data_IF_576018509476
#
_entry.id   IF_576018509476
#
_cell.length_a   1.000
_cell.length_b   1.000
_cell.length_c   1.000
_cell.angle_alpha   90.00
_cell.angle_beta   90.00
_cell.angle_gamma   90.00
#
_symmetry.space_group_name_H-M   'P 1'
#
loop_
_entity.id
_entity.type
_entity.pdbx_description
1 polymer ?
#
# COMPACT_ATOMS: atom_id res chain seq x y z
N UNK A 1 17.95 -36.77 -20.01
CA UNK A 1 16.90 -35.42 -20.34
C UNK A 1 16.39 -35.51 -18.53
N UNK A 2 15.32 -36.79 -18.43
CA UNK A 2 14.23 -36.68 -17.18
C UNK A 2 15.29 -36.04 -15.96
N UNK A 3 15.99 -36.11 -15.51
CA UNK A 3 16.69 -35.79 -14.11
C UNK A 3 17.38 -34.69 -14.39
N UNK A 4 17.63 -34.14 -15.85
CA UNK A 4 18.12 -32.50 -15.92
C UNK A 4 16.90 -31.69 -15.64
N UNK A 5 15.76 -32.29 -15.84
CA UNK A 5 14.48 -31.53 -16.34
C UNK A 5 14.22 -31.44 -13.91
N UNK A 6 14.41 -32.77 -13.28
CA UNK A 6 13.90 -32.84 -12.09
C UNK A 6 14.79 -31.68 -11.50
N UNK A 7 15.85 -31.65 -11.63
CA UNK A 7 16.89 -30.84 -11.19
C UNK A 7 16.82 -29.38 -11.13
N UNK A 8 16.39 -28.90 -12.62
CA UNK A 8 15.86 -27.78 -12.65
C UNK A 8 14.85 -27.28 -11.94
N UNK A 9 13.56 -28.11 -11.56
CA UNK A 9 12.51 -27.88 -11.08
C UNK A 9 12.90 -27.56 -9.71
N UNK A 10 13.69 -28.53 -8.95
CA UNK A 10 13.80 -28.84 -7.62
C UNK A 10 14.63 -27.06 -7.27
N UNK A 11 15.63 -27.06 -7.81
CA UNK A 11 16.47 -25.33 -8.01
C UNK A 11 15.35 -24.76 -8.11
N UNK A 12 14.12 -24.60 -8.59
CA UNK A 12 13.37 -23.65 -8.75
C UNK A 12 13.00 -23.45 -7.59
N UNK A 13 12.69 -24.45 -7.33
CA UNK A 13 11.77 -24.25 -6.22
C UNK A 13 11.96 -24.10 -4.66
N UNK A 14 13.62 -24.99 -4.62
CA UNK A 14 14.18 -24.01 -3.55
C UNK A 14 14.58 -22.60 -3.60
N UNK A 15 15.09 -21.28 -4.76
CA UNK A 15 15.27 -20.55 -4.75
C UNK A 15 13.93 -19.53 -4.24
N UNK A 16 12.82 -20.16 -5.04
CA UNK A 16 11.25 -19.35 -4.65
C UNK A 16 11.31 -19.60 -3.36
N UNK A 17 11.52 -20.38 -2.56
CA UNK A 17 11.40 -20.45 -0.89
C UNK A 17 12.56 -19.43 -0.43
N UNK A 18 13.37 -19.90 -0.54
CA UNK A 18 14.53 -18.76 -0.04
C UNK A 18 14.13 -17.43 -0.54
N UNK A 19 13.87 -16.97 -1.43
CA UNK A 19 13.36 -15.22 -2.02
C UNK A 19 11.72 -15.15 -1.02
N UNK A 20 10.92 -16.54 -0.92
CA UNK A 20 9.67 -15.68 -0.15
C UNK A 20 10.22 -15.43 1.56
N UNK A 21 11.36 -16.76 2.13
CA UNK A 21 11.26 -16.65 3.18
C UNK A 21 12.17 -15.36 3.48
N UNK A 22 12.87 -14.45 2.84
CA UNK A 22 13.73 -13.28 2.92
C UNK A 22 12.81 -12.39 2.78
N UNK A 23 11.33 -12.00 1.71
CA UNK A 23 11.02 -11.30 2.11
C UNK A 23 9.91 -11.06 3.01
N UNK A 24 9.47 -12.74 3.03
CA UNK A 24 8.50 -12.44 4.59
C UNK A 24 9.27 -11.68 5.66
N UNK A 25 10.56 -12.49 5.83
CA UNK A 25 11.39 -11.89 7.30
C UNK A 25 11.51 -9.66 6.98
N UNK A 26 12.02 -9.58 5.80
CA UNK A 26 12.06 -8.14 5.32
C UNK A 26 10.64 -7.55 5.82
N UNK A 27 9.95 -8.26 5.42
CA UNK A 27 7.83 -7.71 5.63
C UNK A 27 7.90 -7.78 7.03
N UNK A 28 7.87 -8.31 7.96
CA UNK A 28 8.06 -8.76 9.35
C UNK A 28 8.52 -7.77 10.20
N UNK A 29 9.80 -7.19 9.71
CA UNK A 29 10.76 -6.23 10.25
C UNK A 29 10.11 -4.87 10.43
N UNK A 30 9.50 -4.72 8.90
CA UNK A 30 8.79 -3.16 8.44
C UNK A 30 7.66 -3.66 9.37
N UNK A 31 6.91 -4.26 9.22
CA UNK A 31 5.60 -4.26 10.33
C UNK A 31 5.85 -3.95 11.81
N UNK A 32 6.93 -4.84 12.03
CA UNK A 32 7.58 -4.14 14.05
C UNK A 32 7.83 -3.35 13.55
N UNK A 33 8.64 -2.70 12.96
CA UNK A 33 9.08 -0.85 13.03
C UNK A 33 7.66 -0.24 12.86
N UNK A 34 6.88 -0.38 12.54
CA UNK A 34 5.38 0.14 11.87
C UNK A 34 5.16 0.75 13.36
N UNK A 35 4.30 -0.88 13.64
CA UNK A 35 4.33 -0.98 14.74
C UNK A 35 4.45 -0.31 16.47
N UNK A 36 6.37 -0.69 16.46
CA UNK A 36 7.29 0.36 17.24
C UNK A 36 6.72 1.73 17.29
N UNK A 37 6.99 2.20 15.89
CA UNK A 37 6.70 4.25 15.55
C UNK A 37 5.40 4.25 16.11
N UNK A 38 3.98 3.59 15.83
CA UNK A 38 2.56 3.82 15.99
C UNK A 38 2.74 3.62 17.71
N UNK A 39 3.04 2.73 18.29
CA UNK A 39 3.11 2.03 19.49
C UNK A 39 3.85 3.20 20.98
N UNK A 40 4.65 4.16 20.41
CA UNK A 40 5.66 4.60 21.35
C UNK A 40 5.80 6.61 20.68
N UNK A 41 5.01 6.85 19.57
CA UNK A 41 5.40 8.08 19.09
C UNK A 41 4.16 9.34 19.81
N UNK A 42 4.56 10.16 20.29
CA UNK A 42 3.86 10.89 21.21
C UNK A 42 2.57 11.50 20.17
N UNK A 43 2.88 11.81 18.47
CA UNK A 43 2.13 11.99 17.38
C UNK A 43 0.79 10.32 16.98
N UNK A 44 1.10 9.75 17.68
CA UNK A 44 0.77 8.74 17.26
C UNK A 44 -0.93 8.43 17.36
N UNK A 45 -1.64 8.25 16.46
CA UNK A 45 -3.60 7.38 16.46
C UNK A 45 -3.21 6.58 17.48
N UNK A 46 -2.61 5.81 17.46
CA UNK A 46 -2.83 4.64 18.37
C UNK A 46 -2.65 5.02 20.23
N UNK A 47 -2.04 6.10 20.68
CA UNK A 47 -1.69 6.45 21.51
C UNK A 47 -2.96 6.33 22.21
N UNK A 48 -3.35 5.82 23.41
CA UNK A 48 -4.38 5.82 24.20
C UNK A 48 -5.88 5.28 23.61
N UNK A 49 -5.48 4.48 22.19
CA UNK A 49 -6.21 3.59 21.63
C UNK A 49 -6.48 2.07 22.02
N UNK A 50 -8.03 1.44 22.11
CA UNK A 50 -7.65 0.11 22.10
C UNK A 50 -7.27 -0.48 21.39
N UNK A 51 -7.08 0.03 20.26
CA UNK A 51 -7.11 -0.91 18.70
C UNK A 51 -5.83 -0.87 18.21
N UNK A 52 -5.31 -2.40 17.84
CA UNK A 52 -4.22 -3.05 17.32
C UNK A 52 -3.97 -3.26 16.47
N UNK A 53 -3.04 -2.98 15.51
CA UNK A 53 -2.73 -3.52 14.14
C UNK A 53 -2.54 -5.01 14.16
N UNK A 54 -3.47 -5.44 12.77
CA UNK A 54 -3.66 -6.43 12.60
C UNK A 54 -3.40 -6.34 10.85
N UNK A 55 -3.03 -7.25 10.10
CA UNK A 55 -2.08 -7.75 9.56
C UNK A 55 -2.81 -9.27 8.57
N UNK A 56 -3.02 -8.91 7.33
CA UNK A 56 -3.14 -10.69 6.40
C UNK A 56 -1.76 -10.79 6.86
N UNK A 57 -1.30 -12.42 6.09
CA UNK A 57 -0.57 -13.07 5.57
C UNK A 57 0.48 -12.94 5.16
N UNK A 58 1.44 -12.51 4.79
CA UNK A 58 2.59 -12.29 3.62
C UNK A 58 2.25 -12.86 2.36
N UNK A 59 1.90 -12.19 1.05
CA UNK A 59 1.61 -12.51 -0.19
C UNK A 59 2.34 -11.92 -1.53
N UNK A 60 3.50 -12.49 -1.47
CA UNK A 60 4.38 -11.99 -2.59
C UNK A 60 3.55 -12.09 -3.77
N UNK A 61 2.43 -12.59 -4.19
CA UNK A 61 1.62 -12.19 -5.51
C UNK A 61 0.93 -10.45 -5.44
N UNK A 62 1.10 -9.90 -4.53
CA UNK A 62 0.75 -8.66 -3.86
C UNK A 62 1.97 -7.73 -3.85
N UNK A 63 2.79 -8.07 -4.41
CA UNK A 63 4.09 -7.69 -4.62
C UNK A 63 4.00 -7.19 -6.44
N UNK A 64 4.51 -6.71 -6.89
CA UNK A 64 4.22 -5.82 -7.84
C UNK A 64 5.07 -4.61 -8.78
N UNK A 65 5.78 -5.04 -9.58
CA UNK A 65 6.27 -4.06 -9.99
C UNK A 65 5.45 -3.15 -10.89
N UNK A 66 4.61 -2.10 -10.83
CA UNK A 66 4.07 -0.93 -11.33
C UNK A 66 5.29 0.23 -12.58
N UNK A 67 4.48 0.46 -13.72
CA UNK A 67 5.47 1.43 -14.63
C UNK A 67 4.24 3.22 -13.77
N UNK A 68 5.53 4.25 -13.79
CA UNK A 68 5.05 5.11 -13.63
C UNK A 68 4.77 5.81 -15.11
N UNK A 69 3.93 6.49 -15.17
CA UNK A 69 3.42 7.33 -16.74
C UNK A 69 3.09 8.48 -16.06
N UNK A 70 4.07 9.58 -15.72
CA UNK A 70 4.11 10.72 -15.86
C UNK A 70 2.51 11.74 -16.38
N UNK A 71 1.90 12.69 -15.98
CA UNK A 71 1.21 13.89 -16.50
C UNK A 71 2.21 14.60 -17.70
N UNK A 72 1.77 14.84 -18.29
CA UNK A 72 2.18 16.17 -19.32
C UNK A 72 2.20 17.56 -18.44
N UNK A 73 0.83 17.18 -17.58
CA UNK A 73 0.06 18.52 -17.29
C UNK A 73 0.25 18.33 -15.68
N UNK A 74 0.76 18.88 -14.71
CA UNK A 74 0.74 18.51 -13.53
C UNK A 74 -0.26 19.87 -13.26
N UNK A 75 -1.22 19.11 -12.60
CA UNK A 75 -2.52 20.16 -11.53
C UNK A 75 -2.19 19.39 -9.82
N UNK A 76 -2.99 20.35 -9.33
CA UNK A 76 -3.59 19.67 -7.90
C UNK A 76 -4.60 19.24 -7.94
N UNK A 77 -4.83 18.12 -7.01
CA UNK A 77 -5.82 17.87 -6.57
C UNK A 77 -6.70 17.92 -5.45
N UNK A 78 -7.56 18.23 -5.22
CA UNK A 78 -8.32 17.94 -3.98
C UNK A 78 -9.00 16.75 -3.42
N UNK A 79 -8.52 16.01 -2.54
CA UNK A 79 -9.07 14.79 -1.94
C UNK A 79 -9.91 15.19 -0.43
N UNK A 80 -11.36 14.69 -0.23
CA UNK A 80 -11.99 15.46 0.72
C UNK A 80 -11.87 14.02 1.99
N UNK A 81 -11.48 14.71 3.24
CA UNK A 81 -11.00 13.93 4.08
C UNK A 81 -12.33 13.43 4.91
N UNK A 82 -11.60 12.57 6.23
CA UNK A 82 -12.79 11.94 6.84
C UNK A 82 -13.95 12.70 8.06
N UNK A 83 -13.09 14.17 7.88
CA UNK A 83 -13.70 14.66 9.00
C UNK A 83 -14.68 15.70 8.32
N UNK A 84 -14.88 15.59 6.79
CA UNK A 84 -15.55 16.58 5.90
C UNK A 84 -14.54 17.82 5.32
N UNK A 85 -13.36 17.79 5.93
CA UNK A 85 -12.69 19.06 5.39
C UNK A 85 -12.15 18.03 3.86
N UNK A 86 -10.92 19.09 3.34
CA UNK A 86 -10.03 18.27 2.24
C UNK A 86 -8.73 18.88 2.00
N UNK A 87 -7.85 18.08 1.68
CA UNK A 87 -6.13 17.98 1.66
C UNK A 87 -6.25 18.17 -0.13
N UNK A 88 -5.17 18.65 -0.46
CA UNK A 88 -4.43 18.82 -1.41
C UNK A 88 -3.71 18.22 -1.72
N UNK A 89 -3.23 17.83 -3.16
CA UNK A 89 -2.03 16.45 -3.81
C UNK A 89 -1.36 17.41 -4.98
N UNK A 90 -0.57 16.91 -5.38
CA UNK A 90 -0.44 17.24 -7.03
C UNK A 90 -0.91 15.75 -7.65
N UNK A 91 -1.27 16.00 -8.75
CA UNK A 91 -1.92 14.95 -9.67
C UNK A 91 -1.13 14.37 -11.03
N UNK A 92 -0.09 13.47 -10.12
CA UNK A 92 1.11 13.50 -10.84
C UNK A 92 1.40 12.78 -11.71
N UNK A 93 1.16 11.01 -11.58
CA UNK A 93 1.00 10.03 -12.71
C UNK A 93 -0.25 9.04 -12.78
N UNK A 94 -0.13 8.34 -13.05
CA UNK A 94 -0.55 7.06 -13.40
C UNK A 94 0.40 5.71 -13.20
N UNK A 95 0.11 4.82 -12.39
CA UNK A 95 0.53 3.10 -12.44
C UNK A 95 0.20 2.46 -13.07
N UNK A 96 0.65 2.03 -14.10
CA UNK A 96 0.11 0.40 -14.56
C UNK A 96 0.85 -0.87 -13.97
N UNK A 97 0.08 -1.81 -13.49
CA UNK A 97 0.46 -2.64 -12.60
C UNK A 97 -0.58 -3.86 -13.60
N UNK A 98 0.06 -5.06 -13.28
CA UNK A 98 -0.94 -6.02 -13.14
C UNK A 98 -0.94 -7.32 -11.58
N UNK A 99 -1.80 -7.55 -11.42
CA UNK A 99 -1.94 -8.53 -10.60
C UNK A 99 -2.82 -9.65 -10.81
N UNK A 100 -1.92 -10.44 -11.05
CA UNK A 100 -2.83 -11.73 -11.22
C UNK A 100 -2.79 -11.99 -12.89
N UNK A 101 -3.70 -11.99 -13.68
CA UNK A 101 -4.30 -11.65 -14.79
C UNK A 101 -4.74 -10.20 -14.87
N UNK A 102 -4.92 -9.69 -14.18
CA UNK A 102 -5.95 -8.69 -14.09
C UNK A 102 -4.95 -6.99 -14.49
N UNK A 103 -5.54 -6.24 -15.05
CA UNK A 103 -4.31 -5.22 -15.70
C UNK A 103 -5.29 -4.01 -14.86
N UNK A 104 -4.59 -3.14 -14.42
CA UNK A 104 -5.11 -1.73 -13.31
C UNK A 104 -3.99 -0.93 -13.60
N UNK A 105 -4.68 0.49 -14.27
CA UNK A 105 -4.17 2.20 -14.52
C UNK A 105 -5.13 2.61 -13.18
N UNK A 106 -4.04 2.78 -12.43
CA UNK A 106 -4.74 3.78 -11.32
C UNK A 106 -3.75 5.47 -11.39
N UNK A 107 -4.49 5.89 -10.75
CA UNK A 107 -3.90 7.48 -10.16
C UNK A 107 -2.91 7.31 -8.85
N UNK A 108 -2.13 7.98 -9.20
CA UNK A 108 -0.89 8.26 -7.56
C UNK A 108 -0.66 9.46 -7.52
N UNK A 109 -0.82 10.01 -6.65
CA UNK A 109 -0.49 11.80 -6.29
C UNK A 109 0.54 11.80 -5.40
N UNK A 110 1.32 12.98 -5.01
CA UNK A 110 2.20 13.44 -4.93
C UNK A 110 2.06 14.55 -3.69
N UNK A 111 2.56 14.37 -2.66
CA UNK A 111 2.36 15.48 -1.29
C UNK A 111 3.64 16.86 -1.69
N UNK A 112 2.11 17.09 -1.76
CA UNK A 112 2.84 19.07 -1.74
C UNK A 112 3.63 19.77 -0.47
N UNK A 113 2.70 18.81 0.62
CA UNK A 113 3.40 20.01 1.94
C UNK A 113 3.58 18.60 3.23
N UNK A 114 4.39 18.90 4.06
CA UNK A 114 4.67 17.80 5.37
C UNK A 114 6.08 17.10 5.07
N UNK A 115 6.51 16.20 5.88
CA UNK A 115 7.45 15.18 6.22
C UNK A 115 7.55 14.39 4.94
N UNK A 116 6.65 13.93 4.24
CA UNK A 116 6.65 13.42 3.14
C UNK A 116 6.66 13.82 1.78
N UNK A 117 6.69 15.27 1.94
CA UNK A 117 6.43 16.07 0.81
C UNK A 117 8.03 15.71 -0.57
N UNK A 118 7.17 15.24 -1.66
CA UNK A 118 8.04 15.15 -2.71
C UNK A 118 7.62 13.26 -3.26
N UNK A 119 7.04 12.50 -1.96
CA UNK A 119 6.84 11.11 -1.88
C UNK A 119 5.10 10.90 -2.52
N UNK A 120 5.45 9.65 -3.31
CA UNK A 120 3.73 9.64 -3.59
C UNK A 120 3.14 9.16 -2.92
N UNK A 121 1.88 9.17 -2.69
CA UNK A 121 0.80 8.66 -2.17
C UNK A 121 0.03 7.96 -3.04
N UNK A 122 -0.45 6.61 -2.88
CA UNK A 122 -1.28 5.71 -3.56
C UNK A 122 -2.16 5.14 -2.44
N UNK A 123 -3.67 5.68 -2.44
CA UNK A 123 -4.38 5.64 -1.74
C UNK A 123 -5.50 4.76 -2.97
N UNK A 124 -6.34 3.67 -2.26
CA UNK A 124 -6.91 2.73 -2.63
C UNK A 124 -8.43 2.24 -2.24
N UNK A 125 -9.35 1.69 -3.32
CA UNK A 125 -10.46 1.31 -2.63
C UNK A 125 -10.36 -0.45 -3.20
N UNK A 126 -10.71 -1.69 -2.33
CA UNK A 126 -10.90 -2.64 -3.00
C UNK A 126 -12.28 -3.51 -2.54
N UNK A 127 -12.39 -4.87 -3.37
CA UNK A 127 -13.57 -5.87 -2.83
C UNK A 127 -13.13 -6.00 -1.37
N UNK A 128 -12.11 -5.50 -0.18
CA UNK A 128 -11.96 -6.31 1.02
C UNK A 128 -12.95 -4.64 1.76
N UNK A 129 -13.21 -3.91 1.49
CA UNK A 129 -13.71 -2.53 2.09
C UNK A 129 -15.00 -3.00 2.86
N UNK A 130 -15.60 -2.83 3.93
CA UNK A 130 -16.15 -2.86 4.27
C UNK A 130 -17.10 -4.54 4.84
N UNK A 131 -15.82 -5.40 4.71
CA UNK A 131 -15.80 -6.90 5.36
C UNK A 131 -14.79 -6.92 6.26
N UNK A 132 -13.47 -6.42 5.70
CA UNK A 132 -12.53 -7.27 6.37
C UNK A 132 -11.39 -6.02 6.35
N UNK A 133 -11.23 -5.08 5.70
CA UNK A 133 -10.63 -3.98 5.72
C UNK A 133 -11.39 -2.48 5.34
N UNK A 134 -10.49 -1.33 5.83
CA UNK A 134 -11.57 -0.22 6.17
C UNK A 134 -12.76 0.57 5.44
N UNK A 135 -13.62 0.73 5.20
CA UNK A 135 -14.70 1.12 4.14
C UNK A 135 -13.77 2.39 3.29
N UNK A 136 -13.03 3.40 4.07
CA UNK A 136 -12.80 4.20 3.09
C UNK A 136 -10.96 4.19 2.58
N UNK A 137 -10.90 3.01 2.25
CA UNK A 137 -9.81 2.46 1.45
C UNK A 137 -8.77 2.19 2.68
N UNK A 138 -7.61 2.37 1.97
CA UNK A 138 -5.98 1.99 2.22
C UNK A 138 -4.86 2.55 1.42
N UNK A 139 -3.66 3.26 2.27
CA UNK A 139 -2.72 3.95 1.81
C UNK A 139 -1.40 2.96 1.62
N UNK A 140 -0.76 3.04 1.04
CA UNK A 140 0.82 3.21 0.58
C UNK A 140 1.61 4.45 0.28
N UNK A 141 2.76 4.55 1.04
CA UNK A 141 3.35 5.65 0.41
C UNK A 141 4.61 4.97 0.10
N UNK A 142 5.21 6.05 -1.18
CA UNK A 142 6.07 5.57 -1.98
C UNK A 142 7.60 6.44 -1.90
N UNK A 143 8.48 6.08 -1.43
CA UNK A 143 9.55 6.96 -1.96
C UNK A 143 10.14 6.85 -3.45
N UNK A 144 10.01 8.45 -4.02
CA UNK A 144 10.29 8.31 -5.33
C UNK A 144 11.55 9.53 -5.76
N UNK A 145 12.24 9.21 -6.23
CA UNK A 145 13.09 9.35 -6.89
C UNK A 145 13.45 9.28 -7.97
N UNK A 146 12.51 9.84 -9.21
CA UNK A 146 11.90 9.80 -10.60
C UNK A 146 12.33 8.64 -11.26
N UNK A 147 11.75 7.05 -10.83
CA UNK A 147 12.10 5.96 -11.54
C UNK A 147 10.65 5.88 -12.53
N UNK A 148 10.83 5.35 -13.52
CA UNK A 148 10.13 5.06 -14.61
C UNK A 148 9.35 3.65 -13.79
N UNK A 149 9.70 2.87 -13.22
CA UNK A 149 9.06 1.73 -12.51
C UNK A 149 9.54 2.05 -11.09
N UNK A 150 8.40 1.51 -10.18
CA UNK A 150 8.43 1.55 -9.10
C UNK A 150 7.84 0.04 -8.54
N UNK A 151 8.66 -0.51 -7.19
CA UNK A 151 8.00 -1.78 -6.51
C UNK A 151 6.69 -1.21 -5.83
N UNK A 152 5.50 -1.77 -5.98
CA UNK A 152 4.06 -1.56 -5.83
C UNK A 152 3.65 -2.94 -4.92
N UNK A 153 3.93 -2.76 -2.95
CA UNK A 153 3.99 -3.27 -2.12
C UNK A 153 2.51 -3.57 -1.33
N UNK A 154 1.49 -4.29 -1.82
CA UNK A 154 0.48 -3.96 -1.28
C UNK A 154 0.65 -4.74 0.48
N UNK A 155 1.32 -5.73 0.72
CA UNK A 155 1.64 -6.25 2.08
C UNK A 155 2.08 -4.88 2.88
N UNK A 156 2.53 -4.16 2.14
CA UNK A 156 2.78 -2.34 2.95
C UNK A 156 1.68 -1.89 3.51
N UNK A 157 0.47 -1.99 2.75
CA UNK A 157 -0.66 -0.94 2.68
C UNK A 157 -1.24 -0.96 4.00
N UNK A 158 -1.93 -0.39 4.43
CA UNK A 158 -1.74 0.54 5.81
C UNK A 158 -3.54 1.27 6.24
N UNK A 159 -3.72 1.35 7.17
CA UNK A 159 -5.05 2.03 7.35
C UNK A 159 -4.71 3.28 7.50
N UNK A 160 -5.98 4.28 6.83
CA UNK A 160 -6.03 5.77 7.51
C UNK A 160 -5.81 5.77 9.22
N UNK A 161 -5.10 6.67 9.56
CA UNK A 161 -5.03 6.92 10.96
C UNK A 161 -6.42 7.57 11.73
N UNK A 162 -7.12 7.27 11.09
CA UNK A 162 -9.04 8.24 11.31
C UNK A 162 -9.81 7.08 11.89
N UNK A 163 -8.71 5.50 11.31
CA UNK A 163 -9.42 4.15 11.85
C UNK A 163 -8.93 4.00 13.28
N UNK A 164 -8.27 4.51 14.00
CA UNK A 164 -7.56 4.47 15.42
C UNK A 164 -8.07 5.51 16.10
N UNK A 165 -8.19 6.64 15.73
CA UNK A 165 -8.39 8.28 16.10
C UNK A 165 -9.31 9.02 15.45
N UNK A 166 -10.42 9.35 15.91
CA UNK A 166 -11.21 10.03 15.19
C UNK A 166 -10.99 11.79 14.65
N UNK A 167 -9.88 12.03 15.62
CA UNK A 167 -9.13 13.47 15.53
C UNK A 167 -8.40 13.63 13.98
N UNK A 168 -7.68 13.05 13.58
CA UNK A 168 -7.35 12.54 12.19
C UNK A 168 -7.88 12.62 11.13
N UNK A 169 -7.51 13.74 10.50
CA UNK A 169 -8.25 14.29 8.76
C UNK A 169 -7.72 13.19 7.72
N UNK A 170 -8.42 12.02 7.31
CA UNK A 170 -7.58 11.25 6.13
C UNK A 170 -8.21 11.45 4.92
N UNK A 171 -7.43 11.31 4.05
CA UNK A 171 -7.96 11.88 2.56
C UNK A 171 -8.90 10.51 2.21
N UNK A 172 -10.00 11.00 1.09
CA UNK A 172 -10.51 9.64 1.36
C UNK A 172 -10.07 9.31 -0.83
N UNK A 173 -9.97 7.69 -0.84
CA UNK A 173 -9.99 7.73 -2.17
C UNK A 173 -11.05 7.90 -3.50
N UNK A 174 -10.81 8.64 -4.52
CA UNK A 174 -11.64 8.81 -5.41
C UNK A 174 -12.32 7.55 -5.93
N UNK A 175 -12.86 7.05 -6.86
CA UNK A 175 -13.59 6.01 -7.02
C UNK A 175 -11.98 6.11 -8.79
N UNK A 176 -11.88 6.63 -8.78
CA UNK A 176 -10.92 6.42 -9.95
C UNK A 176 -9.63 5.25 -9.26
N UNK A 177 -10.06 4.95 -7.92
CA UNK A 177 -8.62 4.76 -7.49
C UNK A 177 -9.27 2.87 -6.84
N UNK A 178 -10.31 2.49 -7.35
CA UNK A 178 -10.81 1.21 -7.17
C UNK A 178 -10.06 0.02 -8.10
N UNK A 179 -10.21 -0.72 -7.35
CA UNK A 179 -9.38 -2.11 -7.78
C UNK A 179 -10.48 -3.14 -7.19
N UNK A 180 -11.06 -3.58 -8.83
CA UNK A 180 -11.98 -4.63 -8.67
C UNK A 180 -11.35 -6.00 -8.23
N UNK A 181 -11.05 -5.74 -7.34
CA UNK A 181 -10.26 -7.59 -6.90
C UNK A 181 -10.21 -7.36 -4.95
N UNK A 182 -10.20 -8.32 -4.54
CA UNK A 182 -9.86 -8.61 -3.35
C UNK A 182 -8.25 -8.52 -2.86
N UNK A 183 -7.53 -7.48 -2.26
CA UNK A 183 -6.09 -7.51 -2.06
C UNK A 183 -6.02 -7.69 -0.59
N UNK A 184 -6.02 -8.97 -0.19
CA UNK A 184 -6.06 -9.64 0.76
C UNK A 184 -4.33 -9.69 1.13
N UNK A 185 -3.66 -8.55 1.66
CA UNK A 185 -2.62 -8.05 2.01
C UNK A 185 -2.76 -6.74 2.88
N UNK A 186 -1.53 -6.59 3.20
CA UNK A 186 -1.65 -5.30 4.33
C UNK A 186 -2.24 -5.24 5.68
N UNK A 187 -2.63 -4.03 5.85
CA UNK A 187 -3.14 -3.75 7.48
C UNK A 187 -4.69 -4.31 7.28
N UNK A 188 -5.46 -5.23 7.79
CA UNK A 188 -6.77 -5.36 8.12
C UNK A 188 -7.32 -4.85 9.40
N UNK A 189 -8.57 -4.68 9.08
CA UNK A 189 -8.76 -4.19 10.58
C UNK A 189 -9.33 -5.00 11.62
N UNK A 190 -8.46 -4.60 12.79
CA UNK A 190 -9.01 -5.70 13.96
C UNK A 190 -9.96 -5.58 14.49
N UNK A 191 -10.49 -7.12 14.48
CA UNK A 191 -12.17 -7.50 15.16
C UNK A 191 -11.93 -7.15 16.83
#
# INVERSE_FOLDING_TARGET
>A
IIISISLSIAYYLYNSKKEYESYTIKLEEYRKERNNFLNNSSSSPLRNSPYKLSYYDPNVNFKVIASIMQKERIDTITLATSTGNSERFIDFATLNFKLGRSKFTLPVYKYLEGENKGDLFFCFLDKTNNNSTYPGGRYIDIEFENAKRIELDFNKSYNPYCVYNEEFSCPIPSKRNYIDMEIKAGEKLSK
#
